data_IF_998812393444
#
_entry.id   IF_998812393444
#
_cell.length_a   1.000
_cell.length_b   1.000
_cell.length_c   1.000
_cell.angle_alpha   90.00
_cell.angle_beta   90.00
_cell.angle_gamma   90.00
#
_symmetry.space_group_name_H-M   'P 1'
#
loop_
_entity.id
_entity.type
_entity.pdbx_description
1 polymer ?
#
# COMPACT_ATOMS: atom_id res chain seq x y z
N UNK A 1 -37.82 -9.45 13.47
CA UNK A 1 -37.86 -8.73 11.42
C UNK A 1 -38.55 -10.12 10.96
N UNK A 2 -39.59 -9.70 9.97
CA UNK A 2 -40.58 -10.47 9.26
C UNK A 2 -39.62 -11.35 7.73
N UNK A 3 -40.43 -12.34 7.70
CA UNK A 3 -39.64 -13.30 6.27
C UNK A 3 -39.36 -11.93 5.35
N UNK A 4 -40.76 -11.27 4.75
CA UNK A 4 -40.78 -10.21 4.15
C UNK A 4 -39.47 -9.68 3.63
N UNK A 5 -39.45 -8.79 5.00
CA UNK A 5 -38.07 -7.79 4.86
C UNK A 5 -36.88 -8.45 5.07
N UNK A 6 -36.56 -9.83 5.95
CA UNK A 6 -35.23 -10.17 5.32
C UNK A 6 -35.24 -10.65 3.52
N UNK A 7 -36.16 -11.32 2.84
CA UNK A 7 -35.63 -11.24 1.46
C UNK A 7 -35.76 -9.57 0.87
N UNK A 8 -36.25 -8.51 1.36
CA UNK A 8 -36.33 -7.37 0.59
C UNK A 8 -34.95 -7.19 0.89
N UNK A 9 -34.41 -7.18 2.12
CA UNK A 9 -32.92 -6.80 2.57
C UNK A 9 -32.39 -7.19 1.31
N UNK A 10 -32.41 -8.59 1.35
CA UNK A 10 -31.36 -9.90 0.24
C UNK A 10 -31.17 -9.12 -1.06
N UNK A 11 -32.50 -8.80 -1.85
CA UNK A 11 -32.50 -8.65 -2.88
C UNK A 11 -32.38 -7.21 -2.97
N UNK A 12 -32.25 -6.14 -1.94
CA UNK A 12 -31.40 -4.71 -2.06
C UNK A 12 -30.25 -4.78 -1.77
N UNK A 13 -29.50 -5.73 -1.32
CA UNK A 13 -28.35 -5.70 -1.30
C UNK A 13 -27.86 -6.37 -2.84
N UNK A 14 -27.79 -7.50 -3.51
CA UNK A 14 -27.55 -7.57 -4.57
C UNK A 14 -27.74 -6.62 -5.86
N UNK A 15 -28.77 -5.72 -5.21
CA UNK A 15 -28.84 -4.58 -6.06
C UNK A 15 -27.52 -3.47 -5.94
N UNK A 16 -27.57 -3.05 -4.80
CA UNK A 16 -26.37 -2.40 -4.53
C UNK A 16 -24.98 -3.06 -4.74
N UNK A 17 -24.64 -4.01 -4.68
CA UNK A 17 -23.32 -4.73 -5.05
C UNK A 17 -23.22 -5.16 -6.31
N UNK A 18 -24.38 -4.52 -7.69
CA UNK A 18 -24.61 -4.97 -9.14
C UNK A 18 -24.40 -2.90 -9.65
N UNK A 19 -24.58 -2.19 -8.56
CA UNK A 19 -24.35 -0.62 -8.66
C UNK A 19 -22.88 -0.14 -8.98
N UNK A 20 -22.78 0.22 -10.02
CA UNK A 20 -21.67 1.32 -10.40
C UNK A 20 -21.60 2.75 -9.70
N UNK A 21 -22.96 3.13 -9.80
CA UNK A 21 -23.13 4.53 -9.19
C UNK A 21 -23.02 4.65 -7.94
N UNK A 22 -21.82 5.40 -7.07
CA UNK A 22 -21.97 5.84 -5.84
C UNK A 22 -23.07 6.31 -4.93
N UNK A 23 -23.80 7.40 -5.42
CA UNK A 23 -25.25 8.04 -5.35
C UNK A 23 -26.01 6.69 -4.91
N UNK A 24 -26.26 5.58 -6.02
CA UNK A 24 -27.17 4.74 -6.01
C UNK A 24 -27.04 3.85 -4.78
N UNK A 25 -25.68 3.32 -4.70
CA UNK A 25 -25.31 2.37 -3.43
C UNK A 25 -25.69 3.10 -2.04
N UNK A 26 -25.20 4.52 -2.00
CA UNK A 26 -26.01 5.26 -0.93
C UNK A 26 -27.25 5.25 -0.75
N UNK A 27 -27.87 5.39 -1.80
CA UNK A 27 -29.36 5.79 -1.65
C UNK A 27 -30.29 4.12 -1.29
N UNK A 28 -29.69 2.93 -2.14
CA UNK A 28 -30.04 1.54 -1.86
C UNK A 28 -29.77 1.04 -0.21
N UNK A 29 -28.43 1.73 -0.34
CA UNK A 29 -28.29 0.93 1.53
C UNK A 29 -28.80 2.10 2.39
N UNK A 30 -29.20 3.60 2.61
CA UNK A 30 -30.08 3.43 3.13
C UNK A 30 -31.27 3.39 3.38
N UNK A 31 -32.21 2.41 2.57
CA UNK A 31 -33.50 1.81 2.15
C UNK A 31 -33.01 0.45 3.26
N UNK A 32 -32.03 0.28 2.96
CA UNK A 32 -31.78 -1.07 3.81
C UNK A 32 -32.02 -0.54 5.19
N UNK A 33 -30.91 0.12 5.96
CA UNK A 33 -30.66 0.69 7.18
C UNK A 33 -32.02 1.10 7.48
N UNK A 34 -33.36 1.53 6.87
CA UNK A 34 -34.89 1.59 7.72
C UNK A 34 -35.25 0.69 7.91
N UNK A 35 -35.30 -0.74 7.33
CA UNK A 35 -35.53 -2.04 7.56
C UNK A 35 -34.76 -2.31 8.83
N UNK A 36 -33.54 -2.60 8.21
CA UNK A 36 -32.62 -2.86 9.26
C UNK A 36 -31.75 -2.33 9.84
N UNK A 37 -31.75 -1.31 11.22
CA UNK A 37 -30.46 0.31 11.25
C UNK A 37 -29.23 -0.64 11.69
N UNK A 38 -29.19 -1.81 12.00
CA UNK A 38 -27.98 -2.14 12.34
C UNK A 38 -27.62 -3.50 11.35
N UNK A 39 -27.79 -3.52 10.26
CA UNK A 39 -26.97 -4.70 9.19
C UNK A 39 -26.36 -4.29 9.05
N UNK A 40 -25.29 -4.83 9.04
CA UNK A 40 -23.43 -5.01 9.08
C UNK A 40 -23.32 -4.67 7.16
N UNK A 41 -23.49 -5.26 6.82
CA UNK A 41 -23.01 -5.20 5.28
C UNK A 41 -23.70 -3.84 4.32
N UNK A 42 -25.10 -3.62 5.11
CA UNK A 42 -25.49 -2.16 4.70
C UNK A 42 -24.46 -0.83 5.64
N UNK A 43 -24.04 -1.35 6.81
CA UNK A 43 -23.17 0.10 7.32
C UNK A 43 -21.96 -0.14 6.76
N UNK A 44 -21.29 -1.17 5.68
CA UNK A 44 -20.36 -1.24 5.28
C UNK A 44 -20.38 -0.45 3.99
N UNK A 45 -20.90 -0.77 3.12
CA UNK A 45 -21.50 -0.15 1.82
C UNK A 45 -21.62 1.07 1.73
N UNK A 46 -22.41 1.72 3.09
CA UNK A 46 -22.91 3.32 2.71
C UNK A 46 -21.24 3.87 3.42
N UNK A 47 -20.57 2.98 4.18
CA UNK A 47 -19.20 3.97 4.52
C UNK A 47 -18.22 3.54 3.31
N UNK A 48 -18.55 2.77 2.42
CA UNK A 48 -17.57 2.99 1.17
C UNK A 48 -17.79 4.21 0.05
N UNK A 49 -19.91 4.22 0.61
CA UNK A 49 -19.70 5.63 -0.13
C UNK A 49 -18.88 7.13 -0.05
N UNK A 50 -18.22 7.09 1.28
CA UNK A 50 -17.97 8.17 1.93
C UNK A 50 -16.04 8.34 1.90
N UNK A 51 -15.74 9.62 1.80
CA UNK A 51 -14.46 9.38 2.06
C UNK A 51 -13.77 9.29 3.17
N UNK A 52 -12.58 9.04 3.52
CA UNK A 52 -12.37 9.34 4.97
C UNK A 52 -12.48 10.12 6.07
N UNK A 53 -13.20 9.71 6.97
CA UNK A 53 -13.82 10.39 7.93
C UNK A 53 -14.67 9.67 9.22
N UNK A 54 -14.56 10.87 10.25
CA UNK A 54 -14.63 10.25 11.68
C UNK A 54 -16.01 9.80 11.41
N UNK A 55 -17.19 10.41 10.25
CA UNK A 55 -18.24 9.19 9.84
C UNK A 55 -18.54 8.26 9.53
N UNK A 56 -17.92 8.01 8.75
CA UNK A 56 -16.99 6.46 7.80
C UNK A 56 -16.48 5.20 9.43
N UNK A 57 -15.56 6.07 10.07
CA UNK A 57 -15.08 4.84 11.08
C UNK A 57 -16.60 4.83 11.91
N UNK A 58 -17.49 5.62 12.24
CA UNK A 58 -18.61 5.44 13.63
C UNK A 58 -19.45 4.26 12.84
N UNK A 59 -19.42 4.54 11.34
CA UNK A 59 -20.38 2.92 10.63
C UNK A 59 -19.75 2.24 10.84
N UNK A 60 -18.00 1.83 10.20
CA UNK A 60 -17.39 0.78 10.84
C UNK A 60 -17.86 0.23 11.28
N UNK A 61 -17.66 0.76 12.76
CA UNK A 61 -17.26 0.10 14.12
C UNK A 61 -19.05 0.11 14.28
N UNK A 62 -20.20 0.36 14.46
CA UNK A 62 -21.53 -0.03 14.10
C UNK A 62 -21.57 -1.43 13.54
N UNK A 63 -20.88 -1.30 12.23
CA UNK A 63 -21.25 -2.63 11.52
C UNK A 63 -19.92 -3.52 12.46
N UNK A 64 -19.06 -3.54 13.06
CA UNK A 64 -17.80 -4.81 13.39
C UNK A 64 -18.89 -5.36 14.64
N UNK A 65 -19.79 -4.52 15.35
CA UNK A 65 -20.56 -5.57 16.83
C UNK A 65 -21.22 -6.67 16.65
N UNK A 66 -22.16 -6.22 15.64
CA UNK A 66 -23.45 -7.55 15.06
C UNK A 66 -22.28 -8.94 14.41
N UNK A 67 -21.41 -7.77 13.52
CA UNK A 67 -20.57 -9.14 12.55
C UNK A 67 -19.67 -10.11 13.25
N UNK A 68 -19.08 -9.25 14.48
CA UNK A 68 -18.42 -10.04 15.69
C UNK A 68 -19.51 -11.12 16.41
N UNK A 69 -20.29 -10.77 16.52
CA UNK A 69 -21.06 -11.35 17.39
C UNK A 69 -21.36 -12.44 16.52
N UNK A 70 -22.11 -12.23 15.21
CA UNK A 70 -22.49 -13.52 14.33
C UNK A 70 -21.34 -14.48 14.09
N UNK A 71 -19.86 -14.22 14.42
CA UNK A 71 -19.12 -15.37 13.53
C UNK A 71 -18.45 -15.82 15.00
N UNK A 72 -18.94 -15.19 16.37
CA UNK A 72 -18.90 -15.71 17.54
C UNK A 72 -20.01 -16.83 17.50
N UNK A 73 -21.41 -16.77 17.36
CA UNK A 73 -22.29 -17.30 17.33
C UNK A 73 -21.56 -19.04 15.89
N UNK A 74 -21.50 -18.33 15.11
CA UNK A 74 -20.99 -19.12 14.26
C UNK A 74 -19.87 -20.28 14.62
N UNK A 75 -19.04 -20.03 15.74
CA UNK A 75 -17.96 -20.61 16.18
C UNK A 75 -16.64 -20.40 15.39
N UNK A 76 -16.43 -19.34 14.35
CA UNK A 76 -15.88 -18.62 13.62
C UNK A 76 -14.50 -18.25 14.08
N UNK A 77 -15.04 -17.51 14.80
CA UNK A 77 -14.06 -16.83 15.71
C UNK A 77 -12.46 -17.39 16.04
N UNK A 78 -11.21 -17.01 15.65
CA UNK A 78 -9.82 -17.60 15.86
C UNK A 78 -10.44 -19.48 14.76
N UNK A 79 -10.67 -19.75 14.24
CA UNK A 79 -10.68 -20.51 13.40
C UNK A 79 -10.07 -20.28 12.17
N UNK A 80 -9.50 -21.49 12.12
CA UNK A 80 -8.64 -21.39 10.42
C UNK A 80 -9.59 -21.96 9.69
N UNK A 81 -10.65 -21.93 9.49
CA UNK A 81 -11.93 -21.91 8.58
C UNK A 81 -12.73 -20.61 8.52
N UNK A 82 -12.74 -19.22 9.05
CA UNK A 82 -13.28 -18.00 8.71
C UNK A 82 -12.83 -17.87 7.44
N UNK A 83 -11.83 -17.86 7.04
CA UNK A 83 -11.76 -17.23 5.58
C UNK A 83 -12.08 -18.09 4.50
N UNK A 84 -12.96 -19.40 4.56
CA UNK A 84 -13.40 -20.42 3.95
C UNK A 84 -14.78 -19.90 3.93
N UNK A 85 -15.29 -19.40 4.37
CA UNK A 85 -17.17 -19.02 4.88
C UNK A 85 -16.99 -17.81 4.34
N UNK A 86 -18.82 -17.67 3.58
CA UNK A 86 -18.74 -16.08 3.12
C UNK A 86 -18.92 -15.45 3.60
N UNK A 87 -19.15 -15.11 4.68
CA UNK A 87 -19.63 -14.55 6.12
C UNK A 87 -18.13 -13.92 6.77
N UNK A 88 -17.35 -14.55 6.71
CA UNK A 88 -15.97 -14.67 7.33
C UNK A 88 -14.82 -13.64 6.22
N UNK A 89 -15.72 -13.78 4.70
CA UNK A 89 -15.24 -12.82 3.66
C UNK A 89 -15.64 -11.50 4.21
N UNK A 90 -17.13 -11.30 4.14
CA UNK A 90 -16.97 -9.95 4.71
C UNK A 90 -16.38 -9.79 5.45
N UNK A 91 -16.45 -10.52 7.19
CA UNK A 91 -16.14 -9.83 8.51
C UNK A 91 -14.72 -9.39 7.97
N UNK A 92 -13.54 -9.87 6.95
CA UNK A 92 -12.47 -10.02 6.73
C UNK A 92 -12.30 -8.51 5.97
N UNK A 93 -13.14 -8.12 5.15
CA UNK A 93 -13.48 -7.13 4.09
C UNK A 93 -14.07 -5.69 5.14
N UNK A 94 -15.16 -5.92 5.97
CA UNK A 94 -15.04 -5.53 7.29
C UNK A 94 -13.81 -4.73 8.03
N UNK A 95 -12.94 -5.56 8.48
CA UNK A 95 -11.47 -5.39 9.35
C UNK A 95 -10.83 -4.67 8.67
N UNK A 96 -10.59 -4.92 7.19
CA UNK A 96 -9.66 -4.12 5.80
C UNK A 96 -10.12 -2.79 5.90
N UNK A 97 -11.53 -2.60 5.68
CA UNK A 97 -12.23 -0.82 5.66
C UNK A 97 -11.79 -0.45 6.78
N UNK A 98 -12.13 -0.69 8.37
CA UNK A 98 -11.78 -0.41 9.47
C UNK A 98 -10.55 0.02 9.77
N UNK A 99 -9.76 -0.78 9.45
CA UNK A 99 -8.12 -0.56 9.36
C UNK A 99 -7.30 0.60 8.92
N UNK A 100 -7.61 0.48 7.74
CA UNK A 100 -7.21 1.76 6.77
C UNK A 100 -7.89 3.11 7.05
N UNK A 101 -9.35 3.28 7.46
CA UNK A 101 -10.30 3.85 8.29
C UNK A 101 -9.33 4.86 9.32
N UNK A 102 -8.97 4.00 10.50
CA UNK A 102 -7.74 3.99 11.31
C UNK A 102 -7.00 4.84 11.36
N UNK A 103 -6.24 4.07 9.90
CA UNK A 103 -5.16 4.70 9.63
C UNK A 103 -5.04 5.91 9.21
N UNK A 104 -6.06 6.86 8.38
CA UNK A 104 -6.20 7.49 7.58
C UNK A 104 -6.86 8.27 8.49
N UNK A 105 -7.37 7.86 9.52
CA UNK A 105 -7.99 9.39 10.89
C UNK A 105 -6.83 9.81 12.43
N UNK A 106 -5.64 8.83 11.53
CA UNK A 106 -4.84 8.64 12.87
C UNK A 106 -4.59 7.99 14.16
N UNK A 107 -5.85 7.21 14.53
CA UNK A 107 -5.67 6.18 15.10
C UNK A 107 -4.86 4.66 14.64
N UNK A 108 -3.83 5.54 14.74
CA UNK A 108 -2.66 4.22 14.17
C UNK A 108 -2.22 3.11 15.12
N UNK A 109 -2.13 2.84 16.48
CA UNK A 109 -2.64 2.28 16.84
C UNK A 109 -3.78 0.75 17.13
N UNK A 110 -4.67 1.65 16.90
CA UNK A 110 -6.28 0.92 17.00
C UNK A 110 -6.34 0.18 15.69
N UNK A 111 -5.21 0.79 14.33
CA UNK A 111 -5.25 0.36 13.14
C UNK A 111 -4.39 -0.82 12.87
N UNK A 112 -3.36 -0.75 13.68
CA UNK A 112 -2.55 -1.84 13.90
C UNK A 112 -2.84 -2.98 14.89
N UNK A 113 -3.78 -3.30 15.32
CA UNK A 113 -4.35 -4.20 16.03
C UNK A 113 -5.58 -4.64 15.39
N UNK A 114 -6.36 -4.03 14.76
CA UNK A 114 -7.02 -4.15 13.28
C UNK A 114 -6.10 -4.93 12.41
N UNK A 115 -5.14 -4.72 12.04
CA UNK A 115 -4.03 -5.41 11.21
C UNK A 115 -3.36 -6.91 11.65
N UNK A 116 -3.59 -6.87 12.79
CA UNK A 116 -3.00 -7.93 13.75
C UNK A 116 -3.91 -9.19 14.04
N UNK A 117 -4.91 -8.70 13.91
CA UNK A 117 -6.17 -9.51 14.10
C UNK A 117 -6.61 -9.91 12.44
N UNK A 118 -6.40 -9.70 11.38
CA UNK A 118 -6.22 -9.78 9.99
C UNK A 118 -5.46 -11.14 9.22
N UNK A 119 -4.26 -10.25 9.98
CA UNK A 119 -3.11 -11.53 9.51
C UNK A 119 -3.06 -12.76 10.67
N UNK A 120 -3.98 -12.89 11.62
CA UNK A 120 -4.30 -14.01 12.69
C UNK A 120 -5.55 -15.03 11.41
N UNK A 121 -5.70 -14.44 10.76
CA UNK A 121 -6.64 -15.38 10.29
C UNK A 121 -6.18 -15.87 8.65
N UNK A 122 -5.20 -15.02 8.26
CA UNK A 122 -4.81 -14.89 6.86
C UNK A 122 -2.98 -15.85 7.12
N UNK A 123 -3.24 -16.95 7.38
CA UNK A 123 -1.98 -17.52 7.27
C UNK A 123 -1.24 -17.79 5.92
N UNK A 124 -2.23 -17.21 4.61
CA UNK A 124 -1.81 -17.66 3.01
C UNK A 124 -1.07 -16.38 2.60
N UNK A 125 -1.34 -15.37 3.21
CA UNK A 125 -0.88 -13.44 2.87
C UNK A 125 -1.96 -13.11 2.07
N UNK A 126 -3.05 -13.14 1.57
CA UNK A 126 -4.32 -13.07 0.73
C UNK A 126 -4.62 -11.66 1.06
N UNK A 127 -4.70 -11.34 2.03
CA UNK A 127 -5.38 -10.39 2.85
C UNK A 127 -4.15 -9.38 2.78
N UNK A 128 -4.96 -7.54 2.98
CA UNK A 128 -3.72 -6.72 2.97
C UNK A 128 -3.80 -6.32 4.04
N UNK A 129 -4.41 -7.35 5.19
CA UNK A 129 -3.55 -7.36 6.54
C UNK A 129 -1.90 -7.18 6.86
N UNK A 130 -0.63 -7.39 6.09
CA UNK A 130 0.48 -7.43 6.55
C UNK A 130 0.86 -5.94 6.21
N UNK A 131 0.07 -5.18 5.05
CA UNK A 131 0.23 -3.92 4.48
C UNK A 131 0.17 -3.40 5.38
N UNK A 132 -1.01 -2.97 6.04
CA UNK A 132 -1.65 -2.42 6.85
C UNK A 132 -0.95 -2.34 8.17
N UNK A 133 -0.68 -3.06 8.45
CA UNK A 133 0.91 -3.66 9.72
C UNK A 133 2.15 -2.73 9.42
N UNK A 134 2.31 -3.08 8.02
CA UNK A 134 4.03 -2.28 7.77
C UNK A 134 3.61 -0.75 7.22
N UNK A 135 2.62 -0.30 6.94
CA UNK A 135 2.69 1.40 7.26
C UNK A 135 2.08 1.16 8.46
N UNK A 136 1.21 1.06 9.13
CA UNK A 136 1.11 1.31 10.41
C UNK A 136 2.49 1.01 11.64
N UNK A 137 3.17 0.59 11.36
CA UNK A 137 4.83 0.42 12.08
C UNK A 137 5.64 1.49 11.90
N UNK A 138 5.65 1.84 10.60
CA UNK A 138 6.21 2.91 10.33
C UNK A 138 5.80 4.07 10.41
N UNK A 139 4.39 4.71 10.38
CA UNK A 139 3.75 5.66 11.18
C UNK A 139 3.95 5.50 12.66
N UNK A 140 4.42 4.88 13.26
CA UNK A 140 4.60 4.58 14.76
C UNK A 140 5.95 4.91 15.07
N UNK A 141 6.90 4.75 13.51
CA UNK A 141 8.44 5.08 13.86
C UNK A 141 9.03 3.74 14.61
N UNK A 142 8.07 2.42 14.38
CA UNK A 142 8.70 1.19 15.21
C UNK A 142 9.73 0.29 14.79
N UNK A 143 10.28 1.39 13.79
CA UNK A 143 11.57 1.01 13.01
C UNK A 143 12.02 -0.05 13.77
N UNK A 144 12.29 -0.45 14.37
CA UNK A 144 13.56 -1.67 15.41
C UNK A 144 12.30 -2.86 14.87
N UNK A 145 10.90 -2.75 15.26
CA UNK A 145 9.83 -3.83 14.94
C UNK A 145 9.30 -4.36 13.94
N UNK A 146 9.50 -2.96 12.60
CA UNK A 146 9.61 -3.49 11.45
C UNK A 146 10.48 -4.33 10.74
N UNK A 147 12.06 -3.95 10.84
CA UNK A 147 12.78 -5.48 10.96
C UNK A 147 12.84 -6.83 11.80
N UNK A 148 11.97 -6.76 12.33
CA UNK A 148 11.62 -7.82 13.58
C UNK A 148 10.86 -8.83 12.17
N UNK A 149 9.72 -7.75 12.49
CA UNK A 149 8.44 -8.63 11.43
C UNK A 149 9.09 -8.76 9.93
N UNK A 150 9.53 -8.14 9.62
CA UNK A 150 10.38 -8.89 8.24
C UNK A 150 11.09 -10.02 8.41
N UNK A 151 11.69 -10.18 9.34
CA UNK A 151 12.81 -11.58 9.33
C UNK A 151 11.80 -12.56 9.42
N UNK A 152 10.67 -12.34 9.92
CA UNK A 152 9.68 -13.89 10.20
C UNK A 152 9.03 -13.55 9.03
N UNK A 153 8.58 -12.52 7.98
CA UNK A 153 7.51 -12.62 7.00
C UNK A 153 8.79 -13.18 5.54
N UNK A 154 8.22 -14.33 5.32
CA UNK A 154 8.73 -15.06 4.27
C UNK A 154 7.93 -14.13 2.65
N UNK A 155 7.45 -13.42 2.92
CA UNK A 155 6.95 -12.85 1.95
C UNK A 155 7.00 -11.51 1.22
N UNK A 156 7.40 -11.60 -0.08
CA UNK A 156 8.27 -10.45 -0.75
C UNK A 156 7.30 -9.34 -1.32
N UNK A 157 6.40 -8.89 -0.93
CA UNK A 157 5.76 -7.41 -0.79
C UNK A 157 6.59 -6.04 -0.94
N UNK A 158 6.04 -4.99 -2.06
CA UNK A 158 5.77 -3.82 -1.67
C UNK A 158 6.10 -2.95 -0.31
N UNK A 159 4.68 -3.58 0.40
CA UNK A 159 5.02 -2.97 1.91
C UNK A 159 6.62 -3.53 2.60
N UNK A 160 6.25 -4.67 2.54
CA UNK A 160 7.73 -5.19 3.26
C UNK A 160 8.90 -4.37 2.83
N UNK A 161 9.22 -4.77 2.05
CA UNK A 161 10.54 -3.90 0.80
C UNK A 161 10.60 -2.32 1.39
N UNK A 162 9.61 -1.66 1.07
CA UNK A 162 9.66 -0.02 1.26
C UNK A 162 9.38 0.02 2.73
N UNK A 163 8.89 -0.49 3.52
CA UNK A 163 9.22 -0.58 5.35
C UNK A 163 10.39 -0.82 5.23
N UNK A 164 11.07 -1.86 5.14
CA UNK A 164 13.29 -2.12 5.46
C UNK A 164 13.45 -0.95 5.08
N UNK A 165 13.30 -0.57 3.55
CA UNK A 165 14.21 0.63 3.70
C UNK A 165 14.09 1.42 4.06
N UNK A 166 13.29 2.43 4.83
CA UNK A 166 12.76 3.38 5.91
C UNK A 166 13.27 2.94 6.91
N UNK A 167 12.87 1.63 6.99
CA UNK A 167 13.20 1.58 9.03
C UNK A 167 14.66 1.28 8.61
N UNK A 168 15.45 0.92 8.14
CA UNK A 168 16.88 0.65 7.96
C UNK A 168 17.73 1.97 7.70
N UNK A 169 17.28 2.95 6.73
CA UNK A 169 17.75 4.37 6.77
C UNK A 169 17.46 5.44 8.20
N UNK A 170 15.69 4.83 8.89
CA UNK A 170 16.27 5.71 10.03
C UNK A 170 16.66 5.01 11.26
N UNK A 171 16.93 4.25 11.21
CA UNK A 171 17.92 3.38 12.05
C UNK A 171 19.52 4.02 11.84
N UNK A 172 19.73 3.53 10.73
CA UNK A 172 21.30 3.82 10.18
C UNK A 172 21.73 4.69 9.69
N UNK A 173 20.90 5.87 9.15
CA UNK A 173 21.25 6.77 7.81
C UNK A 173 21.63 6.22 6.68
N UNK A 174 22.22 6.86 5.84
CA UNK A 174 22.48 6.49 4.50
C UNK A 174 23.80 5.90 4.46
N UNK A 175 23.70 4.37 4.69
CA UNK A 175 24.38 3.59 4.52
C UNK A 175 24.74 2.31 3.49
N UNK A 176 25.28 1.33 3.46
CA UNK A 176 25.35 0.31 2.50
C UNK A 176 24.14 -0.96 3.01
N UNK A 177 23.56 -0.70 3.64
CA UNK A 177 22.44 -1.97 4.08
C UNK A 177 21.26 -1.18 3.75
N UNK A 178 21.38 0.33 4.34
CA UNK A 178 20.08 1.17 4.00
C UNK A 178 19.96 0.77 2.24
N UNK A 179 20.49 1.41 1.67
CA UNK A 179 21.34 1.32 -0.17
C UNK A 179 20.34 0.05 -0.17
N UNK A 180 21.32 -1.34 0.33
CA UNK A 180 20.66 -2.52 -0.49
C UNK A 180 19.19 -2.53 -0.30
N UNK A 181 18.92 -2.23 1.08
CA UNK A 181 17.17 -2.21 0.90
C UNK A 181 16.79 -1.37 0.09
N UNK A 182 16.59 -0.18 -0.05
CA UNK A 182 16.44 0.48 -0.62
C UNK A 182 16.21 0.11 -2.22
N UNK A 183 17.15 -0.78 -2.90
CA UNK A 183 17.34 -1.45 -4.10
C UNK A 183 16.87 -2.57 -3.98
N UNK A 184 16.20 -3.07 -3.28
CA UNK A 184 15.26 -4.29 -3.11
C UNK A 184 14.00 -3.55 -3.19
N UNK A 185 13.18 -2.16 -2.65
CA UNK A 185 12.18 -1.67 -2.38
C UNK A 185 11.85 -1.64 -3.95
N UNK A 186 12.73 -0.66 -4.40
CA UNK A 186 12.57 -0.40 -6.15
C UNK A 186 12.54 -1.89 -6.90
N UNK A 187 12.71 -2.84 -6.76
CA UNK A 187 12.88 -4.50 -7.13
C UNK A 187 11.45 -4.70 -7.04
N UNK A 188 10.57 -4.44 -6.07
CA UNK A 188 9.09 -5.08 -5.91
C UNK A 188 8.62 -3.90 -6.87
N UNK A 189 8.62 -3.04 -7.48
CA UNK A 189 7.76 -2.01 -8.12
C UNK A 189 8.81 -0.96 -8.28
N UNK A 190 9.64 -1.19 -9.37
CA UNK A 190 10.83 0.01 -10.27
C UNK A 190 10.01 1.71 -10.56
N UNK A 191 8.28 1.35 -11.22
CA UNK A 191 7.52 2.73 -10.71
C UNK A 191 7.06 3.33 -9.92
N UNK A 192 6.83 2.66 -8.73
CA UNK A 192 6.31 3.18 -7.29
C UNK A 192 7.11 4.36 -7.06
N UNK A 193 8.59 4.65 -6.63
CA UNK A 193 9.39 5.42 -6.18
C UNK A 193 9.13 6.85 -7.31
N UNK A 194 8.53 6.57 -7.81
CA UNK A 194 8.50 7.65 -9.36
C UNK A 194 7.40 8.35 -8.87
N UNK A 195 6.26 7.27 -8.80
CA UNK A 195 5.03 7.86 -8.55
C UNK A 195 4.66 8.33 -6.94
N UNK A 196 5.51 8.00 -5.84
CA UNK A 196 5.76 8.51 -5.21
C UNK A 196 5.89 10.03 -4.71
N UNK A 197 7.16 10.63 -5.76
CA UNK A 197 7.99 11.50 -5.85
C UNK A 197 6.87 12.42 -6.68
N UNK A 198 5.60 12.04 -7.58
CA UNK A 198 5.43 13.03 -8.55
C UNK A 198 6.02 13.12 -10.23
N UNK A 199 7.60 12.29 -10.09
CA UNK A 199 8.34 12.52 -11.35
C UNK A 199 7.80 12.13 -12.50
N UNK A 200 6.74 11.20 -12.71
CA UNK A 200 5.78 10.70 -13.49
C UNK A 200 4.63 10.74 -13.46
N UNK A 201 4.17 11.24 -14.39
CA UNK A 201 2.38 11.19 -14.37
C UNK A 201 1.69 10.69 -13.93
N UNK A 202 0.40 10.56 -12.94
CA UNK A 202 -0.71 9.70 -12.96
C UNK A 202 -0.72 8.97 -13.96
N UNK A 203 -0.76 7.41 -14.03
CA UNK A 203 -1.56 6.85 -15.28
C UNK A 203 -3.06 7.09 -15.31
N UNK A 204 -3.29 6.80 -16.64
CA UNK A 204 -5.13 6.97 -16.27
C UNK A 204 -5.59 5.33 -16.50
N UNK A 205 -6.08 5.29 -15.73
CA UNK A 205 -6.80 3.96 -14.75
C UNK A 205 -7.34 2.84 -15.72
N UNK A 206 -7.93 3.84 -16.84
CA UNK A 206 -8.48 3.02 -17.65
C UNK A 206 -7.53 2.43 -18.91
N UNK A 207 -6.69 2.75 -19.00
CA UNK A 207 -6.14 2.26 -20.17
C UNK A 207 -4.49 1.51 -19.41
N UNK A 208 -4.11 1.15 -17.75
CA UNK A 208 -3.01 0.69 -17.67
C UNK A 208 -3.38 -0.89 -17.36
N UNK A 209 -2.60 -1.85 -17.04
CA UNK A 209 -2.79 -3.10 -16.24
C UNK A 209 -3.02 -3.10 -14.87
N UNK A 210 -3.05 -4.54 -14.33
CA UNK A 210 -3.59 -4.68 -13.12
C UNK A 210 -2.47 -4.29 -12.30
N UNK A 211 -0.95 -4.62 -12.29
CA UNK A 211 0.24 -4.32 -12.02
C UNK A 211 0.45 -2.80 -11.69
N UNK A 212 0.15 -1.92 -13.12
CA UNK A 212 0.20 -0.83 -13.02
C UNK A 212 -0.44 0.01 -12.35
N UNK A 213 -1.81 -0.16 -11.80
CA UNK A 213 -2.70 -0.01 -10.78
C UNK A 213 -2.60 -0.09 -9.69
N UNK A 214 -1.82 -1.24 -9.24
CA UNK A 214 -1.50 -1.77 -7.98
C UNK A 214 -0.27 -0.82 -7.31
N UNK A 215 0.46 -1.06 -8.29
CA UNK A 215 1.84 -0.16 -7.83
C UNK A 215 1.16 1.53 -7.83
N UNK A 216 0.21 1.91 -8.45
CA UNK A 216 0.57 3.59 -8.60
C UNK A 216 -0.41 3.63 -7.13
N UNK A 217 -1.82 2.59 -6.42
CA UNK A 217 -2.31 2.74 -5.47
C UNK A 217 -1.25 2.54 -3.78
N UNK A 218 -0.33 1.97 -4.80
CA UNK A 218 0.62 1.47 -3.40
C UNK A 218 1.50 2.76 -3.16
N UNK A 219 1.78 3.39 -4.51
CA UNK A 219 2.53 4.50 -3.93
C UNK A 219 1.51 5.94 -3.28
N UNK A 220 0.38 5.78 -3.86
CA UNK A 220 -0.34 7.01 -2.62
C UNK A 220 -0.48 6.66 -1.58
N UNK A 221 -0.47 5.15 -1.05
CA UNK A 221 -0.74 4.21 0.27
C UNK A 221 0.65 4.59 0.90
N UNK A 222 2.02 5.35 0.55
CA UNK A 222 3.10 5.01 1.03
C UNK A 222 3.60 6.30 0.89
N UNK A 223 3.11 7.30 0.42
CA UNK A 223 4.01 8.67 0.02
C UNK A 223 4.29 9.50 1.40
N UNK A 224 3.64 9.47 2.37
CA UNK A 224 3.50 9.64 3.29
C UNK A 224 4.53 9.29 4.62
N UNK A 225 4.98 8.31 4.21
CA UNK A 225 5.61 7.22 4.79
C UNK A 225 7.06 7.32 4.37
N UNK A 226 7.59 7.60 3.36
CA UNK A 226 8.42 8.42 2.51
C UNK A 226 8.86 10.09 2.87
N UNK A 227 8.33 10.45 3.61
CA UNK A 227 8.23 12.15 3.22
C UNK A 227 8.13 12.47 5.56
N UNK A 228 7.91 11.57 5.90
CA UNK A 228 8.30 11.47 7.95
C UNK A 228 9.49 12.46 7.72
N UNK A 229 10.23 12.42 7.25
CA UNK A 229 11.73 13.37 7.45
C UNK A 229 12.16 14.25 5.96
N UNK A 230 12.74 15.34 6.04
CA UNK A 230 13.67 15.96 4.79
C UNK A 230 14.32 15.38 4.28
N UNK A 231 15.38 14.73 5.57
CA UNK A 231 16.45 13.33 5.05
C UNK A 231 16.08 12.33 4.23
N UNK A 232 15.01 11.51 4.60
CA UNK A 232 14.60 10.38 4.01
C UNK A 232 13.90 10.65 2.76
N UNK A 233 13.34 11.88 2.51
CA UNK A 233 12.64 12.32 1.12
C UNK A 233 13.61 12.71 0.16
N UNK A 234 14.77 13.79 0.60
CA UNK A 234 15.83 13.84 -0.10
C UNK A 234 16.68 12.37 -0.61
N UNK A 235 16.69 11.49 0.23
CA UNK A 235 17.42 10.18 -0.20
C UNK A 235 16.87 9.63 -0.60
N UNK A 236 15.30 8.89 -0.60
CA UNK A 236 14.67 8.76 -1.67
C UNK A 236 14.80 9.33 -3.27
N UNK A 237 14.68 10.54 -3.18
CA UNK A 237 14.25 11.27 -4.70
C UNK A 237 16.06 11.32 -5.42
N UNK A 238 17.27 11.25 -4.60
CA UNK A 238 19.14 10.92 -4.61
C UNK A 238 18.53 9.37 -5.76
N UNK A 239 17.86 8.56 -5.02
CA UNK A 239 17.99 6.81 -5.81
C UNK A 239 17.19 7.28 -6.97
N UNK A 240 16.10 7.76 -6.99
CA UNK A 240 14.43 7.63 -7.81
C UNK A 240 15.31 8.80 -9.16
N UNK A 241 15.90 9.25 -8.83
CA UNK A 241 16.38 10.91 -9.62
C UNK A 241 17.44 9.64 -10.76
N UNK A 242 18.60 8.97 -9.67
CA UNK A 242 19.68 8.35 -10.58
C UNK A 242 19.00 6.94 -11.03
N UNK A 243 18.22 6.25 -10.75
CA UNK A 243 17.67 5.25 -11.16
C UNK A 243 17.00 5.77 -12.49
N UNK A 244 15.97 6.84 -12.62
CA UNK A 244 15.59 7.02 -13.53
C UNK A 244 15.56 7.87 -14.88
N UNK A 245 16.83 8.27 -14.25
CA UNK A 245 17.62 8.85 -15.83
C UNK A 245 18.56 7.59 -16.34
N UNK A 246 19.06 6.61 -15.25
CA UNK A 246 19.72 5.15 -16.12
C UNK A 246 18.89 4.47 -16.77
N UNK A 247 17.33 4.45 -16.21
CA UNK A 247 17.02 3.82 -16.87
C UNK A 247 15.82 4.62 -18.29
N UNK A 248 16.10 5.39 -18.34
CA UNK A 248 15.31 6.12 -19.23
C UNK A 248 14.00 7.20 -18.80
N UNK A 249 13.53 6.49 -17.98
CA UNK A 249 11.82 7.15 -17.17
C UNK A 249 11.54 8.60 -17.41
N UNK A 250 12.86 9.43 -17.72
CA UNK A 250 12.23 10.84 -17.82
C UNK A 250 12.03 11.20 -19.34
N UNK A 251 11.10 11.79 -19.75
CA UNK A 251 10.88 12.57 -20.53
C UNK A 251 12.03 13.48 -20.99
N UNK A 252 12.49 13.49 -22.12
CA UNK A 252 12.94 14.00 -22.90
C UNK A 252 13.41 15.70 -22.53
N UNK A 253 12.28 16.02 -22.44
CA UNK A 253 12.13 17.49 -21.71
C UNK A 253 12.14 17.66 -20.53
N UNK A 254 12.04 17.22 -19.48
CA UNK A 254 12.70 17.31 -18.25
C UNK A 254 13.99 16.79 -17.88
N UNK A 255 14.73 15.91 -18.89
CA UNK A 255 16.00 15.69 -18.08
C UNK A 255 17.30 16.72 -17.70
N UNK A 256 16.67 17.88 -18.24
CA UNK A 256 17.88 19.19 -18.01
C UNK A 256 17.52 19.33 -16.34
N UNK A 257 15.67 19.40 -16.36
CA UNK A 257 15.98 20.05 -14.96
C UNK A 257 16.42 18.66 -14.30
N UNK A 258 16.26 17.62 -14.42
CA UNK A 258 17.00 16.16 -13.33
C UNK A 258 18.45 16.77 -13.07
N UNK A 259 19.16 16.81 -14.20
CA UNK A 259 20.70 17.25 -14.13
C UNK A 259 20.79 18.23 -13.36
N UNK A 260 20.04 19.73 -13.09
CA UNK A 260 19.81 20.72 -12.04
C UNK A 260 19.41 19.72 -10.95
N UNK A 261 18.59 19.01 -10.71
CA UNK A 261 18.31 18.49 -9.45
C UNK A 261 19.54 17.40 -8.73
N UNK A 262 20.29 16.48 -9.88
CA UNK A 262 21.43 15.66 -9.37
C UNK A 262 22.95 16.82 -9.04
N UNK A 263 22.55 18.31 -9.48
CA UNK A 263 24.06 18.65 -9.42
C UNK A 263 23.41 19.11 -7.79
N UNK A 264 22.44 19.71 -7.68
CA UNK A 264 21.26 20.64 -6.38
C UNK A 264 21.87 18.90 -5.36
N UNK A 265 21.66 17.77 -5.39
CA UNK A 265 22.05 16.61 -4.71
C UNK A 265 23.15 16.28 -4.34
N UNK A 266 23.85 16.47 -4.82
CA UNK A 266 25.38 15.82 -5.17
C UNK A 266 25.74 14.54 -6.11
N UNK A 267 24.74 14.37 -6.56
CA UNK A 267 24.51 12.98 -7.01
C UNK A 267 25.52 12.63 -8.86
N UNK A 268 25.55 13.97 -9.05
CA UNK A 268 25.99 13.99 -10.49
C UNK A 268 27.25 12.84 -10.89
N UNK A 269 28.41 13.38 -10.14
CA UNK A 269 29.56 12.31 -10.67
C UNK A 269 29.02 10.89 -9.93
N UNK A 270 28.31 10.50 -9.52
CA UNK A 270 27.66 8.93 -8.98
C UNK A 270 26.80 8.71 -10.44
N UNK A 271 26.12 9.62 -11.34
CA UNK A 271 25.57 8.84 -12.23
C UNK A 271 26.49 9.10 -13.17
N UNK A 272 27.33 9.89 -12.99
CA UNK A 272 28.31 9.46 -14.21
C UNK A 272 29.40 8.39 -14.47
N UNK A 273 29.59 7.69 -13.08
CA UNK A 273 30.17 6.18 -12.84
C UNK A 273 29.12 5.36 -13.08
N UNK A 274 28.02 5.66 -12.78
CA UNK A 274 26.89 4.31 -12.65
C UNK A 274 26.93 3.79 -14.52
N UNK A 275 26.54 4.75 -14.90
CA UNK A 275 26.79 5.52 -16.76
C UNK A 275 28.03 4.55 -17.41
N UNK A 276 29.27 4.57 -16.38
CA UNK A 276 29.95 4.41 -17.29
C UNK A 276 30.51 2.48 -16.90
N UNK A 277 29.84 2.38 -15.69
CA UNK A 277 29.87 0.72 -15.33
C UNK A 277 29.01 0.27 -15.95
N UNK A 278 27.79 0.88 -16.65
CA UNK A 278 26.51 -0.08 -16.55
C UNK A 278 27.36 -0.69 -18.43
N UNK A 279 27.95 0.30 -19.16
CA UNK A 279 28.59 -0.55 -20.57
C UNK A 279 27.06 -0.17 -21.68
N UNK A 280 27.34 -0.45 -23.10
CA UNK A 280 26.74 0.12 -24.11
C UNK A 280 25.42 -1.04 -24.94
N UNK A 281 25.81 -2.17 -24.04
CA UNK A 281 24.97 -3.69 -24.48
C UNK A 281 23.89 -3.78 -23.43
N UNK A 282 22.90 -3.17 -22.85
CA UNK A 282 21.77 -3.64 -22.77
C UNK A 282 20.63 -2.80 -23.38
N UNK A 283 20.91 -2.11 -24.52
CA UNK A 283 20.08 -1.68 -25.67
C UNK A 283 19.26 -2.87 -26.37
N UNK A 284 19.80 -4.39 -26.15
CA UNK A 284 19.14 -5.53 -26.46
C UNK A 284 17.99 -6.15 -25.31
N UNK A 285 17.75 -5.75 -24.24
CA UNK A 285 16.91 -6.10 -23.37
C UNK A 285 15.71 -5.77 -23.50
N UNK A 286 14.50 -6.50 -22.93
CA UNK A 286 13.22 -5.76 -22.42
C UNK A 286 13.23 -4.73 -21.41
N UNK A 287 12.66 -4.02 -20.98
CA UNK A 287 12.19 -2.97 -19.73
C UNK A 287 12.25 -3.48 -18.56
N UNK A 288 11.66 -4.53 -18.52
CA UNK A 288 11.59 -5.34 -16.94
C UNK A 288 13.52 -5.62 -16.58
N UNK A 289 13.95 -6.88 -17.87
CA UNK A 289 15.40 -7.32 -17.76
C UNK A 289 16.25 -6.08 -17.58
N UNK A 290 16.17 -5.17 -18.27
CA UNK A 290 16.99 -3.58 -18.00
C UNK A 290 17.10 -3.05 -16.72
N UNK A 291 15.51 -2.79 -16.30
CA UNK A 291 15.33 -2.23 -14.59
C UNK A 291 16.04 -3.30 -13.95
N UNK A 292 15.90 -4.80 -13.70
CA UNK A 292 16.56 -5.58 -12.91
C UNK A 292 18.13 -5.75 -13.19
N UNK A 293 18.75 -5.53 -14.54
CA UNK A 293 19.97 -5.46 -14.10
C UNK A 293 20.81 -4.22 -13.70
N UNK A 294 20.09 -2.77 -14.03
CA UNK A 294 20.61 -1.81 -13.79
C UNK A 294 20.52 -1.86 -11.73
N UNK A 295 19.41 -2.45 -11.29
CA UNK A 295 19.25 -2.85 -10.15
C UNK A 295 20.05 -3.20 -9.45
N UNK A 296 20.70 -4.59 -9.58
CA UNK A 296 21.33 -5.74 -9.58
C UNK A 296 22.47 -4.79 -9.63
N UNK A 297 23.26 -4.11 -10.69
CA UNK A 297 24.54 -3.37 -10.40
C UNK A 297 24.68 -2.13 -8.95
N UNK A 298 23.09 -1.53 -9.05
CA UNK A 298 23.21 -0.44 -8.00
C UNK A 298 23.14 -1.03 -6.94
N UNK A 299 22.57 -2.33 -6.10
CA UNK A 299 22.84 -3.02 -5.60
C UNK A 299 24.25 -3.72 -5.07
N UNK A 300 24.94 -3.51 -5.99
CA UNK A 300 26.56 -4.44 -6.16
C UNK A 300 27.39 -3.37 -5.50
N UNK A 301 27.25 -2.21 -5.59
CA UNK A 301 27.87 -1.05 -5.78
C UNK A 301 27.88 0.30 -4.83
N UNK A 302 28.63 0.83 -4.64
CA UNK A 302 28.09 2.34 -3.92
C UNK A 302 28.14 3.56 -5.02
N UNK A 303 26.33 3.80 -5.29
CA UNK A 303 26.47 4.88 -6.37
C UNK A 303 25.59 6.27 -5.99
N UNK A 304 25.91 6.10 -4.60
CA UNK A 304 25.23 7.44 -3.76
C UNK A 304 25.62 7.59 -2.63
N UNK A 305 25.80 9.05 -2.02
CA UNK A 305 26.50 9.32 -1.17
C UNK A 305 26.35 8.48 0.61
N UNK A 306 27.34 7.98 1.06
CA UNK A 306 27.51 7.81 2.30
C UNK A 306 27.12 8.75 3.52
N UNK A 307 26.91 8.68 4.61
CA UNK A 307 26.92 9.74 6.01
C UNK A 307 28.27 8.90 6.09
#
# INVERSE_FOLDING_TARGET
MSYSEMKQIEELLEEAYQSEEIEEIARITRQILELDPENPEALMLLADTLEYSEEKLELLQRALKPMRSMMEEAGLLNSEELMDEDEGLIYIGLLQRLGFALLSEAHIEEALGVAEEIISYDPEGLTLGKTLMYRCLVELQRFGEVLERAMKDEEVSPARQHSIAIATFMLSGADNASYKALWDAFKVGPDIPLYILGYVPEPDLDSIDEQQEEDYNFSILFEDAWTISQELANWLASATILFGMLTGRFLEEDKENFLVLMDSLGITSFYEKATQDMGYDVDALDAESFDTTVLDMLRSNVYLPLK
#
